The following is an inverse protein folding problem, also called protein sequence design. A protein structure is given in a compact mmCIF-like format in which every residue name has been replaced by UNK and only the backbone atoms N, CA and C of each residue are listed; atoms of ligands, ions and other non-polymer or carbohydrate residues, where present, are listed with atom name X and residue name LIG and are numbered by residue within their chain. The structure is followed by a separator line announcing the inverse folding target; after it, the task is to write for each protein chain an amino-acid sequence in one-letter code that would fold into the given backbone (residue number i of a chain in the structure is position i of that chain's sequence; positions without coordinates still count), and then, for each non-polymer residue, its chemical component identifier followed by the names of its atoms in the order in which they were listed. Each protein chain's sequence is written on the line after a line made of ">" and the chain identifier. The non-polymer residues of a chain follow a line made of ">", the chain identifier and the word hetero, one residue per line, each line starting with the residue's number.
data_IF_735162954679
#
_entry.id   IF_735162954679
#
_cell.length_a   1.000
_cell.length_b   1.000
_cell.length_c   1.000
_cell.angle_alpha   90.00
_cell.angle_beta   90.00
_cell.angle_gamma   90.00
#
_symmetry.space_group_name_H-M   'P 1'
#
loop_
_entity.id
_entity.type
_entity.pdbx_description
1 polymer ?
#
# COMPACT_ATOMS: atom_id res chain seq x y z
N UNK A 1 -0.71 -1.58 4.49
CA UNK A 1 0.70 -1.97 4.31
C UNK A 1 1.30 -1.27 3.53
N UNK A 2 2.54 -0.62 4.35
CA UNK A 2 3.79 -0.01 3.38
C UNK A 2 4.87 -0.80 3.84
N UNK A 3 5.98 -0.49 2.69
CA UNK A 3 6.90 -1.30 2.00
C UNK A 3 8.29 0.37 2.34
N UNK A 4 9.16 -0.13 3.03
CA UNK A 4 10.43 1.49 3.32
C UNK A 4 11.19 1.26 1.99
N UNK A 5 11.41 2.20 1.08
CA UNK A 5 12.20 2.27 -0.08
C UNK A 5 11.35 1.52 -1.67
N UNK A 6 10.11 1.09 -1.30
CA UNK A 6 9.10 0.24 -2.05
C UNK A 6 8.42 1.16 -2.59
N UNK A 7 6.96 1.28 -1.92
CA UNK A 7 5.48 2.20 -1.84
C UNK A 7 6.09 2.98 -0.73
N UNK A 8 6.43 3.81 -0.33
CA UNK A 8 6.72 4.38 1.13
C UNK A 8 8.28 4.68 1.60
N UNK A 9 8.05 5.07 2.33
CA UNK A 9 9.36 5.41 2.94
C UNK A 9 9.32 5.71 4.77
N UNK A 10 9.91 4.44 5.31
CA UNK A 10 9.25 4.33 7.08
C UNK A 10 10.73 4.91 7.50
N UNK A 11 10.40 5.86 8.93
CA UNK A 11 11.54 6.31 9.06
C UNK A 11 11.26 6.00 10.65
N UNK A 12 12.35 6.75 11.96
CA UNK A 12 11.73 6.65 13.30
C UNK A 12 10.34 7.63 13.44
N UNK A 13 10.52 7.29 15.20
CA UNK A 13 9.31 8.19 15.23
C UNK A 13 9.34 9.42 15.80
N UNK A 14 10.92 9.78 16.30
CA UNK A 14 11.25 10.48 16.47
C UNK A 14 11.33 12.26 15.52
N UNK A 15 11.24 13.12 16.38
CA UNK A 15 10.71 14.16 15.49
C UNK A 15 11.97 14.36 13.92
N UNK A 16 13.47 14.54 14.77
CA UNK A 16 14.30 14.24 13.59
C UNK A 16 13.96 13.37 12.62
N UNK A 17 14.28 12.09 13.42
CA UNK A 17 13.94 10.99 11.79
C UNK A 17 12.73 11.46 11.05
N UNK A 18 11.77 12.08 11.43
CA UNK A 18 10.68 12.50 10.77
C UNK A 18 11.27 13.49 9.64
N UNK A 19 11.50 15.04 10.14
CA UNK A 19 12.45 15.56 9.39
C UNK A 19 13.28 15.23 8.28
N UNK A 20 13.92 14.53 8.74
CA UNK A 20 15.11 13.84 7.85
C UNK A 20 14.71 13.12 6.24
N UNK A 21 13.86 12.34 6.89
CA UNK A 21 12.68 11.42 5.80
C UNK A 21 12.21 12.52 4.98
N UNK A 22 11.76 13.75 5.66
CA UNK A 22 10.92 14.95 4.65
C UNK A 22 11.80 15.37 3.58
N UNK A 23 12.99 15.65 4.18
CA UNK A 23 14.12 16.67 3.69
C UNK A 23 14.81 15.72 2.25
N UNK A 24 14.91 14.35 2.57
CA UNK A 24 14.88 13.45 1.80
C UNK A 24 14.31 13.31 0.81
N UNK A 25 13.57 12.98 1.00
CA UNK A 25 12.11 13.05 -0.50
C UNK A 25 12.38 14.30 -1.22
N UNK A 26 12.25 15.80 -0.15
CA UNK A 26 12.12 16.63 -1.05
C UNK A 26 13.09 16.81 -2.15
N UNK A 27 14.36 16.77 -1.69
CA UNK A 27 15.46 16.59 -2.53
C UNK A 27 15.85 15.29 -3.79
N UNK A 28 14.55 14.71 -3.62
CA UNK A 28 15.20 13.38 -4.51
C UNK A 28 13.60 12.97 -5.57
N UNK A 29 13.66 13.47 -6.20
CA UNK A 29 12.18 13.66 -7.11
C UNK A 29 11.74 12.67 -7.78
N UNK A 30 12.81 12.22 -8.18
CA UNK A 30 13.10 10.82 -8.98
C UNK A 30 12.21 9.60 -7.80
N UNK A 31 13.17 9.25 -6.80
CA UNK A 31 12.58 8.93 -5.64
C UNK A 31 11.07 8.87 -5.28
N UNK A 32 10.77 10.21 -5.43
CA UNK A 32 9.28 10.52 -5.05
C UNK A 32 8.25 9.67 -6.25
N UNK A 33 8.75 9.66 -7.15
CA UNK A 33 7.78 9.32 -8.54
C UNK A 33 7.97 8.03 -8.61
N UNK A 34 9.13 7.16 -8.34
CA UNK A 34 9.08 5.63 -7.72
C UNK A 34 8.03 5.35 -6.81
N UNK A 35 8.28 6.26 -5.36
CA UNK A 35 6.99 5.46 -4.67
C UNK A 35 6.06 5.79 -4.66
N UNK A 36 5.56 6.76 -5.30
CA UNK A 36 4.14 6.90 -5.98
C UNK A 36 3.58 6.09 -7.15
N UNK A 37 4.58 5.73 -8.01
CA UNK A 37 3.57 4.66 -8.77
C UNK A 37 3.48 3.12 -8.08
N UNK A 38 4.51 2.93 -7.61
CA UNK A 38 4.49 1.88 -7.34
C UNK A 38 3.78 1.69 -5.67
N UNK A 39 3.25 3.06 -5.17
CA UNK A 39 1.95 2.91 -3.82
C UNK A 39 0.76 2.68 -5.01
N UNK A 40 0.60 3.53 -5.69
CA UNK A 40 -0.69 3.61 -7.12
C UNK A 40 -0.72 1.44 -7.21
N UNK A 41 -0.03 0.98 -7.64
CA UNK A 41 0.51 -0.24 -8.43
C UNK A 41 -0.61 -1.26 -6.97
N UNK A 42 0.58 -1.06 -5.85
CA UNK A 42 0.23 -2.28 -4.92
C UNK A 42 -0.98 -1.81 -3.99
N UNK A 43 -1.48 -0.98 -4.02
CA UNK A 43 -3.31 -1.19 -3.86
C UNK A 43 -4.24 -1.50 -4.65
N UNK A 44 -3.52 -1.34 -6.12
CA UNK A 44 -4.94 -1.74 -6.91
C UNK A 44 -4.59 -3.10 -7.01
N UNK A 45 -3.03 -3.77 -7.17
CA UNK A 45 -3.27 -5.16 -6.68
C UNK A 45 -3.50 -6.02 -5.66
N UNK A 46 -3.29 -5.75 -4.13
CA UNK A 46 -3.42 -5.49 -3.15
C UNK A 46 -5.16 -5.55 -2.20
N UNK A 47 -5.50 -4.22 -2.79
CA UNK A 47 -6.23 -3.62 -1.57
C UNK A 47 -7.71 -3.14 -2.70
N UNK A 48 -7.96 -3.09 -3.92
CA UNK A 48 -9.02 -3.34 -4.66
C UNK A 48 -10.52 -3.77 -3.85
N UNK A 49 -11.26 -3.00 -3.80
CA UNK A 49 -12.79 -3.13 -3.66
C UNK A 49 -12.91 -4.09 -3.67
N UNK A 50 -13.12 -3.93 -5.35
CA UNK A 50 -13.44 -6.03 -5.69
C UNK A 50 -12.36 -6.88 -5.81
N UNK A 51 -11.72 -6.92 -5.05
CA UNK A 51 -10.77 -7.73 -4.85
C UNK A 51 -11.56 -8.51 -2.96
N UNK A 52 -11.93 -7.49 -2.16
CA UNK A 52 -12.16 -7.67 -0.89
C UNK A 52 -13.71 -8.35 -1.24
N UNK A 53 -14.63 -7.15 -2.02
CA UNK A 53 -16.15 -7.53 -2.11
C UNK A 53 -16.11 -9.63 -3.30
N UNK A 54 -15.39 -10.04 -3.73
CA UNK A 54 -15.09 -11.32 -4.38
C UNK A 54 -14.16 -12.15 -3.46
N UNK A 55 -13.88 -12.29 -2.37
CA UNK A 55 -13.21 -12.72 -1.43
C UNK A 55 -14.54 -12.83 -0.29
N UNK A 56 -15.12 -11.80 0.18
CA UNK A 56 -16.35 -11.79 0.88
C UNK A 56 -17.74 -12.57 0.39
N UNK A 57 -17.81 -12.26 -0.86
CA UNK A 57 -18.86 -13.37 -1.53
C UNK A 57 -18.56 -14.67 -2.11
N UNK A 58 -17.18 -14.95 -2.05
CA UNK A 58 -16.72 -16.33 -2.26
C UNK A 58 -17.10 -16.95 -0.90
N UNK A 59 -16.46 -16.49 0.27
CA UNK A 59 -16.84 -16.95 1.72
C UNK A 59 -18.48 -17.21 1.75
N UNK A 60 -19.03 -16.05 1.75
CA UNK A 60 -20.56 -16.22 1.98
C UNK A 60 -21.15 -17.20 1.17
N UNK A 61 -20.69 -17.85 -0.10
CA UNK A 61 -21.46 -18.87 -1.42
C UNK A 61 -21.28 -19.97 -0.09
N UNK A 62 -19.76 -20.56 0.05
CA UNK A 62 -19.32 -21.32 0.65
C UNK A 62 -19.96 -21.91 2.26
N UNK A 63 -19.97 -20.39 3.23
CA UNK A 63 -21.24 -20.85 4.14
C UNK A 63 -22.36 -21.17 4.01
N UNK A 64 -23.11 -20.71 2.27
CA UNK A 64 -24.52 -20.71 2.48
C UNK A 64 -24.65 -21.44 1.85
N UNK A 65 -23.96 -22.70 1.32
CA UNK A 65 -24.16 -24.02 0.92
C UNK A 65 -24.54 -24.43 -0.28
N UNK A 66 -24.20 -23.01 -1.30
CA UNK A 66 -24.01 -22.86 -2.60
C UNK A 66 -23.17 -23.27 -3.42
N UNK A 67 -22.75 -24.43 -3.35
CA UNK A 67 -21.33 -24.44 -4.11
C UNK A 67 -22.04 -24.69 -6.02
N UNK A 68 -21.00 -23.79 -7.10
CA UNK A 68 -21.08 -23.84 -7.67
C UNK A 68 -20.24 -24.57 -8.28
#
# INVERSE_FOLDING_TARGET
>A
VVRHGYNGWLVGKDPKSIREGIVHLMQNPALRAKLGLNARKFIEENFSLKRVVREEAKLLRELSGRES
#
